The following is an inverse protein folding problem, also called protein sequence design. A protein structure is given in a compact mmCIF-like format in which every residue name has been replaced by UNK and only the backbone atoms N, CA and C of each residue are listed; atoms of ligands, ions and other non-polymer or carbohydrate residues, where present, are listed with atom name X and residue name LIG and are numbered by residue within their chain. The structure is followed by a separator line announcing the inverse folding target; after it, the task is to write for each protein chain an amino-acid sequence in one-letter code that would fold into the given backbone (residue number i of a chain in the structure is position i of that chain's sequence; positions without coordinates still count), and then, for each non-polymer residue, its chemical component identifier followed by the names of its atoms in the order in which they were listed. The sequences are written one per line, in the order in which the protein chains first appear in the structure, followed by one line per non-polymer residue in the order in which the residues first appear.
data_IF_624908044422
#
_entry.id   IF_624908044422
#
_cell.length_a   1.000
_cell.length_b   1.000
_cell.length_c   1.000
_cell.angle_alpha   90.00
_cell.angle_beta   90.00
_cell.angle_gamma   90.00
#
_symmetry.space_group_name_H-M   'P 1'
#
loop_
_entity.id
_entity.type
_entity.pdbx_description
1 polymer ?
#
# COMPACT_ATOMS: atom_id res chain seq x y z
N UNK A 1 19.47 -3.20 11.15
CA UNK A 1 18.45 -2.67 10.29
C UNK A 1 17.11 -2.45 10.27
N UNK A 2 16.58 -1.38 11.11
CA UNK A 2 15.49 -0.96 11.49
C UNK A 2 14.53 -0.38 10.46
N UNK A 3 13.76 -1.25 10.16
CA UNK A 3 12.59 -0.27 9.24
C UNK A 3 10.94 0.06 9.52
N UNK A 4 11.28 1.34 9.60
CA UNK A 4 9.51 2.13 10.14
C UNK A 4 8.64 1.40 9.65
N UNK A 5 7.70 0.77 10.41
CA UNK A 5 6.25 0.67 9.68
C UNK A 5 5.25 1.65 10.37
N UNK A 6 4.60 1.53 9.04
CA UNK A 6 3.40 2.38 9.42
C UNK A 6 2.35 2.23 10.80
N UNK A 7 2.02 3.27 11.41
CA UNK A 7 1.12 3.23 12.64
C UNK A 7 -0.29 2.52 12.24
N UNK A 8 -0.72 2.67 11.42
CA UNK A 8 -2.29 2.30 10.78
C UNK A 8 -2.36 1.24 9.75
N UNK A 9 -3.06 0.03 9.88
CA UNK A 9 -3.42 -0.93 9.09
C UNK A 9 -4.15 -0.55 7.75
N UNK A 10 -3.26 -1.01 6.91
CA UNK A 10 -3.75 -1.16 5.20
C UNK A 10 -4.42 -2.07 4.65
N UNK A 11 -5.10 -2.52 3.62
CA UNK A 11 -6.00 -3.76 2.79
C UNK A 11 -4.60 -3.91 2.02
N UNK A 12 -3.97 -5.07 1.92
CA UNK A 12 -3.86 -5.36 0.84
C UNK A 12 -4.38 -5.62 -0.60
N UNK A 13 -4.71 -5.27 -1.24
CA UNK A 13 -5.36 -5.34 -2.53
C UNK A 13 -4.55 -6.15 -3.96
N UNK A 14 -5.25 -7.21 -4.07
CA UNK A 14 -4.85 -7.48 -5.42
C UNK A 14 -5.56 -7.14 -6.71
N UNK A 15 -5.22 -6.86 -7.51
CA UNK A 15 -5.66 -5.65 -8.43
C UNK A 15 -5.59 -6.95 -10.23
N UNK A 16 -5.88 -7.35 -10.46
CA UNK A 16 -6.11 -8.85 -11.86
C UNK A 16 -6.67 -8.00 -13.36
N UNK A 17 -5.57 -7.78 -13.84
CA UNK A 17 -6.45 -7.63 -15.18
C UNK A 17 -6.34 -8.48 -15.65
N UNK A 18 -7.92 -9.01 -16.53
CA UNK A 18 -8.12 -9.66 -17.08
C UNK A 18 -7.62 -9.74 -18.87
N UNK A 19 -8.01 -10.92 -19.70
CA UNK A 19 -7.87 -10.85 -20.82
C UNK A 19 -8.86 -9.83 -21.79
N UNK A 20 -9.74 -9.79 -21.58
CA UNK A 20 -10.76 -9.09 -22.19
C UNK A 20 -10.67 -7.42 -21.59
N UNK A 21 -9.35 -6.74 -21.14
CA UNK A 21 -8.98 -5.94 -20.16
C UNK A 21 -9.80 -5.15 -19.39
N UNK A 22 -10.85 -5.83 -18.46
CA UNK A 22 -11.33 -5.71 -17.15
C UNK A 22 -10.55 -6.03 -16.54
N UNK A 23 -10.78 -5.03 -15.14
CA UNK A 23 -10.20 -5.07 -14.09
C UNK A 23 -11.07 -5.59 -12.81
N UNK A 24 -10.32 -7.07 -12.01
CA UNK A 24 -11.29 -6.84 -10.54
C UNK A 24 -10.36 -7.07 -8.86
N UNK A 25 -10.78 -6.45 -8.57
CA UNK A 25 -10.07 -6.13 -7.20
C UNK A 25 -10.70 -6.59 -6.28
N UNK A 26 -9.73 -7.40 -5.22
CA UNK A 26 -9.86 -8.09 -3.99
C UNK A 26 -9.35 -7.53 -2.97
N UNK A 27 -10.04 -7.75 -1.78
CA UNK A 27 -8.22 -7.44 -0.18
C UNK A 27 -8.38 -8.60 -0.10
N UNK A 28 -7.03 -8.91 0.36
CA UNK A 28 -6.19 -10.33 0.79
C UNK A 28 -5.37 -10.34 1.95
N UNK A 29 -5.18 -9.48 2.60
CA UNK A 29 -4.52 -9.30 3.93
C UNK A 29 -4.64 -8.11 4.67
N UNK A 30 -4.51 -8.06 6.20
CA UNK A 30 -4.60 -6.17 6.56
C UNK A 30 -3.22 -6.17 6.93
N UNK A 31 -1.89 -5.29 6.13
CA UNK A 31 -0.99 -5.06 6.83
C UNK A 31 -0.27 -3.85 7.35
N UNK A 32 1.12 -3.82 7.24
CA UNK A 32 1.36 -2.32 8.18
C UNK A 32 2.39 -2.17 7.02
N UNK A 33 2.90 -0.97 5.98
CA UNK A 33 3.73 -0.35 5.19
C UNK A 33 4.57 0.65 5.66
N UNK A 34 5.66 1.28 5.10
CA UNK A 34 6.08 2.46 5.18
C UNK A 34 5.22 3.11 4.15
N UNK A 35 4.26 4.49 4.15
CA UNK A 35 3.39 4.90 4.00
C UNK A 35 4.16 5.59 2.10
N UNK A 36 3.46 5.46 0.99
CA UNK A 36 3.72 5.88 -0.11
C UNK A 36 3.37 7.11 -0.78
N UNK A 37 3.87 7.68 0.27
CA UNK A 37 4.00 9.50 0.16
C UNK A 37 5.07 10.33 -1.10
N UNK A 38 4.56 11.93 -1.35
CA UNK A 38 5.66 12.29 -2.18
C UNK A 38 7.40 12.46 -1.30
N UNK A 39 7.95 12.82 -1.79
CA UNK A 39 9.30 12.82 -1.25
C UNK A 39 9.22 14.24 -0.03
N UNK A 40 8.52 15.13 -0.23
CA UNK A 40 8.44 16.17 0.76
C UNK A 40 7.72 16.01 2.04
N UNK A 41 6.51 15.10 1.58
CA UNK A 41 5.82 14.73 2.69
C UNK A 41 6.17 13.67 3.16
N UNK A 42 7.05 12.82 2.98
CA UNK A 42 8.08 11.73 3.49
C UNK A 42 8.97 12.50 4.52
N UNK A 43 9.62 13.48 4.37
CA UNK A 43 10.85 14.08 4.77
C UNK A 43 10.52 15.17 5.43
N UNK A 44 9.19 15.27 5.91
CA UNK A 44 8.56 16.05 7.23
C UNK A 44 8.81 14.84 8.21
N UNK A 45 8.82 15.16 9.04
CA UNK A 45 9.30 14.13 10.14
C UNK A 45 7.90 14.38 11.23
N UNK A 46 7.19 13.48 11.03
CA UNK A 46 5.63 13.20 12.43
C UNK A 46 6.22 14.32 12.97
#
# INVERSE_FOLDING_TARGET
MVIPVGTYFQDLQVVDKNADGSISVRNDASVRYVPLTSRAAQMQDP
#
